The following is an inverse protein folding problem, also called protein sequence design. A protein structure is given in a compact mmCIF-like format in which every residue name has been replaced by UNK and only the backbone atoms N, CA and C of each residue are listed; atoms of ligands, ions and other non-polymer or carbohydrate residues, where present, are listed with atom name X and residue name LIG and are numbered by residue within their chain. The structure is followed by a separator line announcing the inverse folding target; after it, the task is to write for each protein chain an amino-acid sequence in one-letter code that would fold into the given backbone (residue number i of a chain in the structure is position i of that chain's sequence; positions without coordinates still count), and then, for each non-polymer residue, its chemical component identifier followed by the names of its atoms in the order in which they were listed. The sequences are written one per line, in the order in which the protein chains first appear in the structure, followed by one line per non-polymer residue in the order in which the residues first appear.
data_IF_362655738952
#
_entry.id   IF_362655738952
#
_cell.length_a   1.000
_cell.length_b   1.000
_cell.length_c   1.000
_cell.angle_alpha   90.00
_cell.angle_beta   90.00
_cell.angle_gamma   90.00
#
_symmetry.space_group_name_H-M   'P 1'
#
loop_
_entity.id
_entity.type
_entity.pdbx_description
1 polymer ?
#
# COMPACT_ATOMS: atom_id res chain seq x y z
N UNK A 1 -24.16 -10.63 -28.40
CA UNK A 1 -23.49 -9.54 -28.60
C UNK A 1 -22.42 -9.26 -27.90
N UNK A 2 -20.90 -8.87 -27.36
CA UNK A 2 -20.83 -8.29 -26.20
C UNK A 2 -20.70 -6.44 -26.62
N UNK A 3 -21.04 -6.10 -25.80
CA UNK A 3 -21.46 -4.82 -25.76
C UNK A 3 -20.37 -4.16 -25.62
N UNK A 4 -20.17 -2.86 -26.36
CA UNK A 4 -18.94 -1.94 -26.45
C UNK A 4 -18.46 -1.65 -25.00
N UNK A 5 -16.99 -1.75 -25.52
CA UNK A 5 -16.17 -1.73 -24.12
C UNK A 5 -15.90 -0.54 -23.79
N UNK A 6 -16.88 0.27 -22.77
CA UNK A 6 -16.74 1.27 -22.37
C UNK A 6 -15.26 2.01 -22.43
N UNK A 7 -14.64 2.87 -23.43
CA UNK A 7 -13.32 3.76 -23.46
C UNK A 7 -13.52 5.09 -22.31
N UNK A 8 -13.42 4.67 -21.26
CA UNK A 8 -12.74 5.22 -19.90
C UNK A 8 -11.40 5.51 -20.03
N UNK A 9 -11.09 6.47 -20.51
CA UNK A 9 -9.79 7.15 -19.86
C UNK A 9 -9.52 7.14 -18.16
N UNK A 10 -9.02 6.33 -17.60
CA UNK A 10 -8.24 5.60 -16.52
C UNK A 10 -7.86 6.74 -15.75
N UNK A 11 -8.49 7.71 -15.39
CA UNK A 11 -7.69 8.18 -14.17
C UNK A 11 -7.61 6.90 -12.99
N UNK A 12 -6.01 7.11 -12.72
CA UNK A 12 -5.76 6.29 -11.64
C UNK A 12 -6.18 6.09 -10.16
N UNK A 13 -7.15 5.08 -9.35
CA UNK A 13 -8.34 5.35 -9.12
C UNK A 13 -8.17 5.37 -7.21
N UNK A 14 -6.65 5.59 -7.05
CA UNK A 14 -6.22 5.55 -5.92
C UNK A 14 -5.26 7.07 -6.16
N UNK A 15 -6.05 7.87 -7.03
CA UNK A 15 -4.78 9.22 -7.42
C UNK A 15 -4.65 10.11 -6.19
N UNK A 16 -3.66 10.29 -5.65
CA UNK A 16 -3.13 11.11 -4.53
C UNK A 16 -4.25 10.71 -3.21
N UNK A 17 -4.64 9.50 -2.90
CA UNK A 17 -5.04 8.85 -1.84
C UNK A 17 -3.59 8.35 -1.09
N UNK A 18 -3.75 8.38 0.42
CA UNK A 18 -2.99 7.46 1.22
C UNK A 18 -3.23 6.11 1.44
N UNK A 19 -2.84 5.17 1.78
CA UNK A 19 -3.27 3.99 1.98
C UNK A 19 -2.46 3.65 3.20
N UNK A 20 -2.70 3.15 4.09
CA UNK A 20 -2.34 2.15 5.28
C UNK A 20 -2.59 0.51 4.73
N UNK A 21 -1.85 -0.27 4.23
CA UNK A 21 -1.54 -1.69 3.72
C UNK A 21 -0.66 -2.81 5.44
N UNK A 22 -1.56 -3.25 5.99
CA UNK A 22 -1.02 -4.26 7.11
C UNK A 22 -0.40 -5.63 6.37
N UNK A 23 0.55 -6.00 6.71
CA UNK A 23 1.01 -7.42 6.43
C UNK A 23 1.48 -7.71 4.98
N UNK A 24 2.41 -5.98 4.23
CA UNK A 24 2.59 -5.88 2.84
C UNK A 24 3.60 -5.61 2.59
N UNK A 25 4.86 -6.79 3.72
CA UNK A 25 6.10 -7.19 3.29
C UNK A 25 5.82 -8.45 2.31
N UNK A 26 5.12 -8.80 2.18
CA UNK A 26 5.03 -10.28 1.42
C UNK A 26 3.99 -10.85 0.49
N UNK A 27 3.79 -12.09 0.25
CA UNK A 27 2.66 -12.91 -0.64
C UNK A 27 1.63 -11.65 -1.24
N UNK A 28 0.39 -11.87 -0.97
CA UNK A 28 -0.59 -10.96 -1.35
C UNK A 28 -0.44 -9.50 -0.75
N UNK A 29 -0.12 -9.49 0.19
CA UNK A 29 0.02 -7.89 1.02
C UNK A 29 0.86 -6.96 -0.03
N UNK A 30 2.45 -7.70 -0.14
CA UNK A 30 3.19 -6.98 -1.35
C UNK A 30 2.41 -6.72 -2.79
N UNK A 31 1.79 -7.44 -3.27
CA UNK A 31 0.81 -7.79 -4.76
C UNK A 31 -0.13 -6.13 -4.78
N UNK A 32 -0.50 -6.17 -3.45
CA UNK A 32 -1.65 -5.26 -2.89
C UNK A 32 -0.78 -3.87 -3.07
N UNK A 33 0.03 -3.91 -2.28
CA UNK A 33 1.05 -2.54 -2.02
C UNK A 33 1.38 -2.15 -3.67
N UNK A 34 2.14 -3.50 -4.29
CA UNK A 34 2.18 -2.76 -5.71
C UNK A 34 0.94 -2.11 -6.65
N UNK A 35 -0.30 -3.08 -6.66
CA UNK A 35 -1.11 -2.24 -7.11
C UNK A 35 -1.67 -1.13 -6.88
N UNK A 36 -1.63 -1.00 -5.47
CA UNK A 36 -2.07 0.65 -4.88
C UNK A 36 -1.08 1.60 -5.25
N UNK A 37 0.45 1.31 -5.46
CA UNK A 37 1.21 2.12 -6.13
C UNK A 37 1.19 2.30 -7.79
N UNK A 38 0.45 1.61 -8.47
CA UNK A 38 0.32 2.17 -9.91
C UNK A 38 -0.64 2.43 -10.00
N UNK A 39 -1.50 2.67 -8.95
CA UNK A 39 -3.16 3.31 -8.82
C UNK A 39 -3.22 4.93 -8.25
N UNK A 40 -2.02 5.11 -7.84
CA UNK A 40 -1.35 6.57 -7.63
C UNK A 40 -1.35 6.94 -6.51
N UNK A 41 -1.15 6.01 -5.39
CA UNK A 41 -1.61 5.67 -3.78
C UNK A 41 -0.35 6.29 -3.44
N UNK A 42 -0.05 6.89 -2.12
CA UNK A 42 1.08 6.51 -1.27
C UNK A 42 0.80 5.86 -0.41
N UNK A 43 1.77 4.91 -0.38
CA UNK A 43 1.50 3.63 1.18
C UNK A 43 2.17 3.37 2.36
N UNK A 44 2.06 3.27 3.06
CA UNK A 44 2.15 2.89 4.29
C UNK A 44 2.15 1.54 4.69
N UNK A 45 3.60 0.52 4.48
CA UNK A 45 3.17 -1.12 4.88
C UNK A 45 3.89 -0.96 6.59
N UNK A 46 2.55 -1.84 7.54
CA UNK A 46 2.89 -1.75 8.47
C UNK A 46 2.83 -4.12 8.62
N UNK A 47 3.81 -4.04 8.91
CA UNK A 47 3.94 -5.63 9.08
C UNK A 47 5.54 -6.63 9.86
N UNK A 48 4.73 -7.33 10.26
CA UNK A 48 5.66 -8.17 11.58
C UNK A 48 7.37 -8.45 10.49
N UNK A 49 7.34 -8.61 9.26
CA UNK A 49 8.15 -8.80 8.81
C UNK A 49 8.84 -7.93 7.85
N UNK A 50 9.98 -7.56 7.97
CA UNK A 50 11.09 -6.85 7.37
C UNK A 50 11.24 -7.18 5.90
N UNK A 51 10.77 -6.23 4.91
CA UNK A 51 10.47 -5.93 3.43
C UNK A 51 12.03 -6.30 2.82
N UNK A 52 12.21 -6.75 2.09
CA UNK A 52 13.60 -6.61 1.10
C UNK A 52 14.43 -5.78 0.56
N UNK A 53 15.29 -5.47 0.29
CA UNK A 53 15.85 -4.21 0.36
C UNK A 53 15.66 -3.54 -1.06
N UNK A 54 14.59 -4.48 -1.89
CA UNK A 54 14.30 -4.14 -3.09
C UNK A 54 12.59 -3.87 -3.46
N UNK A 55 12.59 -4.03 -2.75
CA UNK A 55 10.50 -4.40 -2.26
C UNK A 55 9.62 -3.14 -2.23
N UNK A 56 10.38 -2.57 -1.80
CA UNK A 56 9.69 -0.81 -1.91
C UNK A 56 10.07 0.31 -2.81
N UNK A 57 9.32 0.87 -3.48
CA UNK A 57 9.74 2.40 -3.95
C UNK A 57 9.78 3.59 -3.53
N UNK A 58 10.00 4.34 -3.69
CA UNK A 58 9.91 6.45 -3.32
C UNK A 58 8.37 6.22 -2.65
N UNK A 59 7.37 5.59 -3.52
CA UNK A 59 5.98 5.77 -2.59
C UNK A 59 5.66 5.09 -1.35
N UNK A 60 6.57 4.23 -0.85
CA UNK A 60 6.27 3.54 0.11
C UNK A 60 7.34 3.85 1.29
N UNK A 61 6.26 3.98 2.31
CA UNK A 61 6.78 4.39 4.07
C UNK A 61 6.39 2.49 4.34
N UNK A 62 7.63 2.11 5.06
CA UNK A 62 7.71 0.86 5.76
C UNK A 62 7.56 1.55 7.59
N UNK A 63 6.82 0.46 8.12
CA UNK A 63 7.12 0.51 10.03
C UNK A 63 7.13 -1.26 10.13
N UNK A 64 8.17 -1.39 10.91
CA UNK A 64 8.10 -2.85 11.53
C UNK A 64 7.15 -2.55 12.51
N UNK A 65 5.60 -3.63 12.79
CA UNK A 65 4.99 -3.37 13.97
C UNK A 65 4.04 -4.54 14.02
N UNK A 66 3.17 -5.13 14.46
CA UNK A 66 2.55 -5.86 15.17
C UNK A 66 0.94 -5.34 14.75
N UNK A 67 0.04 -5.67 14.57
CA UNK A 67 -1.43 -5.38 14.42
C UNK A 67 -2.22 -5.63 15.47
N UNK A 68 -1.83 -6.15 16.51
CA UNK A 68 -2.40 -6.59 18.22
C UNK A 68 -1.65 -5.58 19.26
N UNK A 69 -0.79 -4.80 18.53
CA UNK A 69 -0.17 -3.80 19.60
C UNK A 69 -0.79 -2.34 19.50
N UNK A 70 -1.38 -1.81 20.15
CA UNK A 70 -2.19 -0.27 20.24
C UNK A 70 -0.90 0.65 19.93
N UNK A 71 0.66 0.45 20.91
CA UNK A 71 1.51 1.08 20.36
C UNK A 71 2.12 1.10 19.36
N UNK A 72 2.01 -0.29 18.25
CA UNK A 72 2.59 0.26 16.99
C UNK A 72 1.84 1.07 15.99
N UNK A 73 0.37 0.69 16.39
CA UNK A 73 -0.38 1.94 15.52
C UNK A 73 -0.10 3.08 15.55
N UNK A 74 0.16 3.27 16.99
CA UNK A 74 0.77 5.08 16.93
C UNK A 74 1.79 5.36 15.91
N UNK A 75 2.96 4.18 16.46
CA UNK A 75 3.86 4.44 15.42
C UNK A 75 3.63 5.08 13.43
N UNK A 76 2.70 4.09 13.33
CA UNK A 76 2.19 3.72 11.68
C UNK A 76 1.24 5.11 11.95
N UNK A 77 0.56 5.97 12.40
CA UNK A 77 -0.06 6.66 12.41
C UNK A 77 0.88 8.32 12.38
N UNK A 78 1.82 7.93 13.17
CA UNK A 78 2.77 8.94 13.12
C UNK A 78 3.21 9.39 11.37
N UNK A 79 4.00 8.29 11.35
CA UNK A 79 4.16 8.21 9.82
C UNK A 79 3.79 8.63 8.57
N UNK A 80 2.24 9.14 8.48
CA UNK A 80 1.41 9.10 7.59
C UNK A 80 0.93 10.88 8.32
N UNK A 81 2.37 11.39 7.50
CA UNK A 81 1.79 13.35 7.23
C UNK A 81 1.89 13.82 6.00
#
# INVERSE_FOLDING_TARGET
MPGPKSTHVTVQRLQGKTALITGGAQGFGKAIVSKFIAEGARVLVLDIVEPGPEDFSNNVTYVRGDVISPEDWQKALEMVT
#
